data_IF_160214127287
#
_entry.id   IF_160214127287
#
_cell.length_a   1.000
_cell.length_b   1.000
_cell.length_c   1.000
_cell.angle_alpha   90.00
_cell.angle_beta   90.00
_cell.angle_gamma   90.00
#
_symmetry.space_group_name_H-M   'P 1'
#
loop_
_entity.id
_entity.type
_entity.pdbx_description
1 polymer ?
#
# COMPACT_ATOMS: atom_id res chain seq x y z
N UNK A 1 6.99 14.45 28.84
CA UNK A 1 8.42 14.06 28.33
C UNK A 1 7.83 12.96 27.31
N UNK A 2 7.36 12.41 26.54
CA UNK A 2 6.44 11.23 26.06
C UNK A 2 7.55 10.66 25.05
N UNK A 3 8.29 9.15 25.02
CA UNK A 3 9.00 8.83 24.43
C UNK A 3 8.79 9.18 22.22
N UNK A 4 9.89 9.32 22.12
CA UNK A 4 9.60 9.11 20.40
C UNK A 4 9.48 7.75 19.81
N UNK A 5 8.02 7.57 20.06
CA UNK A 5 7.63 6.33 19.14
C UNK A 5 8.20 5.93 17.81
N UNK A 6 8.23 7.07 17.14
CA UNK A 6 8.88 6.55 15.93
C UNK A 6 10.31 5.95 15.76
N UNK A 7 10.77 6.31 17.23
CA UNK A 7 12.22 5.43 16.89
C UNK A 7 11.88 4.05 17.83
N UNK A 8 10.93 3.61 17.96
CA UNK A 8 10.76 2.47 18.58
C UNK A 8 10.45 1.30 17.37
N UNK A 9 10.24 2.04 16.13
CA UNK A 9 9.19 0.92 14.72
C UNK A 9 10.89 0.72 14.12
N UNK A 10 11.92 1.77 14.14
CA UNK A 10 13.35 1.60 13.71
C UNK A 10 14.32 0.81 14.48
N UNK A 11 13.75 0.86 15.88
CA UNK A 11 14.41 -0.03 17.07
C UNK A 11 13.96 -1.51 16.36
N UNK A 12 12.39 -1.74 16.77
CA UNK A 12 11.75 -3.03 16.29
C UNK A 12 12.55 -3.52 15.34
N UNK A 13 12.74 -2.87 14.09
CA UNK A 13 13.24 -2.97 12.26
C UNK A 13 14.50 -3.94 12.94
N UNK A 14 15.10 -2.99 13.69
CA UNK A 14 17.04 -3.49 13.54
C UNK A 14 17.14 -4.36 14.31
N UNK A 15 16.40 -4.32 15.86
CA UNK A 15 16.92 -5.39 16.83
C UNK A 15 16.46 -6.79 15.98
N UNK A 16 15.45 -6.79 14.93
CA UNK A 16 14.79 -8.19 14.70
C UNK A 16 15.96 -8.86 13.53
N UNK A 17 16.29 -7.99 12.86
CA UNK A 17 16.96 -8.22 11.68
C UNK A 17 18.77 -8.88 11.55
N UNK A 18 19.02 -8.05 13.21
CA UNK A 18 20.20 -8.11 13.83
C UNK A 18 20.25 -9.89 14.13
N UNK A 19 18.93 -10.26 14.68
CA UNK A 19 19.08 -11.56 15.06
C UNK A 19 19.44 -13.04 14.00
N UNK A 20 19.13 -12.57 12.82
CA UNK A 20 19.09 -13.79 11.52
C UNK A 20 20.00 -13.69 10.03
N UNK A 21 20.67 -12.94 10.30
CA UNK A 21 22.07 -12.27 9.77
C UNK A 21 21.24 -12.12 8.28
N UNK A 22 20.60 -12.42 7.56
CA UNK A 22 20.13 -11.50 6.27
C UNK A 22 20.00 -10.20 6.27
N UNK A 23 21.45 -10.15 5.20
CA UNK A 23 21.71 -8.68 5.15
C UNK A 23 20.30 -7.95 3.75
N UNK A 24 19.73 -6.61 3.95
CA UNK A 24 18.39 -6.73 3.23
C UNK A 24 18.93 -6.94 1.53
N UNK A 25 17.69 -7.26 1.03
CA UNK A 25 17.99 -7.37 -0.57
C UNK A 25 18.19 -5.91 -1.58
N UNK A 26 19.71 -5.80 -1.88
CA UNK A 26 19.66 -4.15 -2.91
C UNK A 26 19.15 -3.30 -2.02
N UNK A 27 20.94 -2.62 -1.12
CA UNK A 27 20.69 -1.58 -1.39
C UNK A 27 19.92 -0.22 0.02
N UNK A 28 18.76 -0.68 0.03
CA UNK A 28 17.74 -0.49 0.90
C UNK A 28 17.88 -1.07 3.07
N UNK A 29 18.68 0.51 3.49
CA UNK A 29 19.06 -0.13 4.71
C UNK A 29 17.92 -0.16 5.88
N UNK A 30 18.16 -0.98 6.98
CA UNK A 30 16.67 -1.52 7.88
C UNK A 30 16.34 0.46 8.50
N UNK A 31 16.72 1.38 8.09
CA UNK A 31 16.30 2.68 8.55
C UNK A 31 15.46 2.79 7.68
N UNK A 32 15.88 2.64 6.23
CA UNK A 32 14.49 3.31 4.83
C UNK A 32 13.70 1.94 4.88
N UNK A 33 13.85 1.08 4.86
CA UNK A 33 13.04 0.01 5.21
C UNK A 33 11.90 0.30 6.21
N UNK A 34 12.22 0.49 7.19
CA UNK A 34 11.43 1.30 8.56
C UNK A 34 10.62 2.48 8.22
N UNK A 35 11.18 3.21 7.54
CA UNK A 35 10.83 4.39 7.52
C UNK A 35 9.51 4.35 6.67
N UNK A 36 9.50 3.95 5.53
CA UNK A 36 8.78 3.33 4.39
C UNK A 36 7.05 2.40 4.98
N UNK A 37 7.03 2.48 6.11
CA UNK A 37 6.23 0.79 6.46
C UNK A 37 4.85 2.25 7.16
N UNK A 38 4.91 2.85 7.68
CA UNK A 38 3.88 3.24 8.79
C UNK A 38 2.51 3.87 8.17
N UNK A 39 3.41 5.17 7.33
CA UNK A 39 2.08 5.27 6.27
C UNK A 39 1.14 4.60 5.39
N UNK A 40 1.60 3.36 4.55
CA UNK A 40 0.76 2.84 4.04
C UNK A 40 0.44 1.64 4.78
N UNK A 41 1.25 0.97 6.06
CA UNK A 41 0.42 -0.10 6.06
C UNK A 41 -0.76 0.06 7.51
N UNK A 42 -0.32 1.56 7.81
CA UNK A 42 -1.80 1.64 9.12
C UNK A 42 -2.62 1.69 8.15
N UNK A 43 -2.65 2.64 6.92
CA UNK A 43 -3.93 3.02 5.93
C UNK A 43 -4.68 1.51 5.18
N UNK A 44 -3.63 1.01 5.51
CA UNK A 44 -4.10 -0.33 4.59
C UNK A 44 -4.57 -1.47 5.64
N UNK A 45 -4.61 -1.44 6.51
CA UNK A 45 -4.63 -2.07 7.71
C UNK A 45 -6.11 -1.35 8.41
N UNK A 46 -6.08 -0.08 8.81
CA UNK A 46 -7.12 0.39 8.84
C UNK A 46 -8.45 0.22 7.74
N UNK A 47 -8.10 0.63 6.55
CA UNK A 47 -9.16 0.43 5.72
C UNK A 47 -9.52 -1.05 4.77
N UNK A 48 -9.15 -1.33 4.28
CA UNK A 48 -9.08 -2.90 3.66
C UNK A 48 -9.53 -3.96 4.88
N UNK A 49 -8.68 -4.02 5.88
CA UNK A 49 -9.14 -5.03 6.98
C UNK A 49 -10.12 -4.30 8.21
N UNK A 50 -9.99 -3.38 8.99
CA UNK A 50 -10.77 -3.33 9.87
C UNK A 50 -12.21 -2.70 9.21
N UNK A 51 -12.20 -1.60 8.06
CA UNK A 51 -13.54 -1.18 7.53
C UNK A 51 -14.01 -1.94 6.35
N UNK A 52 -13.45 -2.47 5.49
CA UNK A 52 -13.38 -3.37 4.33
C UNK A 52 -13.92 -4.35 4.77
N UNK A 53 -13.58 -4.82 5.96
CA UNK A 53 -13.84 -6.35 6.26
C UNK A 53 -13.26 -7.34 5.76
N UNK A 54 -12.32 -7.28 5.05
CA UNK A 54 -11.58 -8.57 4.03
C UNK A 54 -11.26 -9.36 4.81
N UNK A 55 -12.01 -10.28 4.00
CA UNK A 55 -11.51 -11.98 4.61
C UNK A 55 -11.33 -12.49 3.49
N UNK A 56 -10.06 -13.69 3.74
CA UNK A 56 -10.03 -14.73 3.16
C UNK A 56 -11.03 -15.57 2.27
N UNK A 57 -10.09 -15.46 0.85
CA UNK A 57 -11.04 -16.18 -0.28
C UNK A 57 -11.68 -15.28 -0.60
N UNK A 58 -11.94 -13.89 -0.35
CA UNK A 58 -12.64 -12.69 -1.10
C UNK A 58 -11.90 -12.15 -2.39
N UNK A 59 -12.38 -11.67 -3.48
CA UNK A 59 -11.80 -10.54 -4.22
C UNK A 59 -11.77 -9.60 -3.89
N UNK A 60 -10.63 -8.63 -4.29
CA UNK A 60 -10.46 -7.01 -3.94
C UNK A 60 -9.81 -6.35 -5.38
N UNK A 61 -10.36 -5.21 -5.44
CA UNK A 61 -10.39 -4.29 -6.41
C UNK A 61 -9.13 -3.34 -6.51
N UNK A 62 -8.08 -2.90 -6.20
CA UNK A 62 -7.21 -1.96 -5.67
C UNK A 62 -6.83 -0.60 -6.59
N UNK A 63 -7.33 0.55 -6.70
CA UNK A 63 -7.06 1.35 -7.69
C UNK A 63 -5.79 2.20 -6.96
N UNK A 64 -4.57 2.03 -7.80
CA UNK A 64 -3.66 3.04 -7.82
C UNK A 64 -2.49 1.49 -7.63
N UNK A 65 -2.41 0.63 -8.01
CA UNK A 65 -2.18 -0.42 -7.65
C UNK A 65 -0.03 -0.41 -7.52
N UNK A 66 0.72 0.26 -8.37
CA UNK A 66 1.86 0.96 -8.31
C UNK A 66 2.02 1.54 -7.02
N UNK A 67 0.90 2.39 -6.51
CA UNK A 67 1.83 3.37 -5.53
C UNK A 67 1.59 2.89 -4.02
N UNK A 68 2.32 3.72 -2.85
CA UNK A 68 2.39 3.02 -2.14
C UNK A 68 1.12 2.15 -1.07
N UNK A 69 0.35 2.59 -1.42
CA UNK A 69 -0.74 1.95 -0.61
C UNK A 69 -1.48 0.97 -1.62
N UNK A 70 -1.12 0.68 -2.92
CA UNK A 70 -1.68 -0.08 -3.79
C UNK A 70 -0.74 -1.66 -3.56
N UNK A 71 0.49 -0.59 -3.62
CA UNK A 71 1.87 -2.30 -3.80
C UNK A 71 1.27 -3.20 -2.27
N UNK A 72 1.39 -2.12 -0.77
CA UNK A 72 1.28 -2.81 0.33
C UNK A 72 -0.40 -3.50 0.46
N UNK A 73 -1.46 -2.77 -0.01
CA UNK A 73 -2.30 -3.33 -0.40
C UNK A 73 -2.74 -4.71 -1.10
N UNK A 74 -1.85 -5.15 -2.49
CA UNK A 74 -1.47 -6.19 -2.81
C UNK A 74 -1.49 -6.79 -2.16
N UNK A 75 -0.15 -6.65 -1.35
CA UNK A 75 1.05 -7.80 -0.67
C UNK A 75 0.25 -8.56 0.28
N UNK A 76 -0.42 -7.27 0.71
CA UNK A 76 -1.11 -7.79 2.25
C UNK A 76 -2.53 -8.76 1.49
N UNK A 77 -3.46 -8.35 0.79
CA UNK A 77 -4.24 -9.19 0.37
C UNK A 77 -3.55 -10.50 -0.30
N UNK A 78 -3.01 -10.77 -0.42
CA UNK A 78 -1.91 -11.91 -0.56
C UNK A 78 -2.03 -12.93 0.12
N UNK A 79 -1.32 -12.01 0.93
CA UNK A 79 -0.91 -12.84 2.34
C UNK A 79 -1.64 -13.25 3.17
N UNK A 80 -2.84 -12.77 3.47
CA UNK A 80 -4.20 -13.19 4.19
C UNK A 80 -5.05 -13.59 3.19
N UNK A 81 -4.62 -14.33 2.15
CA UNK A 81 -5.59 -15.72 1.52
C UNK A 81 -6.50 -14.63 0.36
N UNK A 82 -6.28 -13.58 -0.14
CA UNK A 82 -7.55 -13.09 -1.52
C UNK A 82 -7.31 -14.15 -2.30
N UNK A 83 -8.74 -14.48 -2.67
CA UNK A 83 -8.72 -15.58 -4.13
C UNK A 83 -8.61 -14.88 -5.41
N UNK A 84 -8.63 -13.52 -5.65
CA UNK A 84 -8.56 -13.21 -6.72
C UNK A 84 -8.46 -10.95 -6.14
N UNK A 85 -6.96 -10.56 -7.27
CA UNK A 85 -6.30 -9.57 -6.73
C UNK A 85 -6.32 -8.93 -8.11
N UNK A 86 -7.53 -7.77 -8.04
CA UNK A 86 -7.31 -7.02 -9.70
C UNK A 86 -6.29 -5.32 -8.79
N UNK A 87 -5.76 -5.24 -10.05
CA UNK A 87 -5.58 -3.45 -9.81
C UNK A 87 -5.83 -2.85 -11.25
N UNK A 88 -5.70 -1.39 -10.69
CA UNK A 88 -5.63 -0.38 -11.71
C UNK A 88 -4.50 0.33 -11.73
N UNK A 89 -3.21 0.25 -12.98
CA UNK A 89 -2.27 0.77 -13.10
C UNK A 89 -2.04 1.58 -14.52
N UNK A 90 -1.46 2.77 -14.35
CA UNK A 90 -1.15 3.52 -15.20
C UNK A 90 -0.17 3.49 -16.36
N UNK A 91 0.91 2.16 -16.46
CA UNK A 91 1.79 2.00 -18.00
C UNK A 91 2.49 0.92 -17.15
N UNK A 92 2.44 0.05 -18.61
CA UNK A 92 3.12 -1.48 -18.52
C UNK A 92 4.17 -1.62 -17.46
N UNK A 93 5.26 -0.93 -17.14
CA UNK A 93 6.29 -1.31 -15.83
C UNK A 93 5.60 -1.32 -14.99
N UNK A 94 4.58 -0.52 -14.59
CA UNK A 94 3.64 -0.14 -13.35
C UNK A 94 2.55 -2.10 -13.47
N UNK A 95 2.31 -2.49 -14.79
CA UNK A 95 1.17 -3.39 -14.57
C UNK A 95 1.96 -4.72 -13.78
N UNK A 96 3.54 -4.74 -14.38
CA UNK A 96 4.66 -5.85 -14.31
C UNK A 96 5.10 -5.83 -13.13
N UNK A 97 4.67 -4.60 -12.29
CA UNK A 97 5.15 -4.61 -10.86
C UNK A 97 3.94 -5.16 -10.35
N UNK A 98 2.82 -4.68 -10.32
CA UNK A 98 1.78 -5.49 -9.62
C UNK A 98 1.56 -6.63 -9.76
N UNK A 99 1.71 -7.25 -11.49
CA UNK A 99 1.94 -8.59 -11.26
C UNK A 99 2.72 -9.97 -10.52
N UNK A 100 3.88 -8.74 -10.43
CA UNK A 100 5.20 -9.30 -9.64
C UNK A 100 4.66 -9.24 -8.00
N UNK A 101 4.23 -8.31 -7.49
CA UNK A 101 3.23 -8.11 -6.18
C UNK A 101 2.42 -9.24 -5.68
N UNK A 102 2.05 -9.80 -6.40
CA UNK A 102 0.57 -10.60 -6.42
C UNK A 102 -0.76 -10.45 -7.16
N UNK A 103 -0.76 -9.12 -7.96
CA UNK A 103 -1.96 -9.13 -8.72
C UNK A 103 -2.60 -10.20 -9.74
N UNK A 104 -3.38 -10.70 -9.92
CA UNK A 104 -3.77 -11.53 -10.59
C UNK A 104 -4.37 -11.67 -12.18
N UNK A 105 -5.05 -9.91 -11.73
CA UNK A 105 -4.61 -8.93 -13.23
C UNK A 105 -4.61 -7.62 -13.08
N UNK A 106 -3.91 -7.12 -13.27
CA UNK A 106 -3.40 -5.68 -14.08
C UNK A 106 -3.83 -4.93 -14.68
N UNK A 107 -4.52 -4.20 -14.63
CA UNK A 107 -5.58 -3.37 -15.68
C UNK A 107 -5.01 -2.11 -16.03
N UNK A 108 -4.12 -1.24 -17.07
CA UNK A 108 -3.88 0.29 -17.80
C UNK A 108 -5.22 0.85 -17.77
N UNK A 109 -5.30 1.53 -16.56
CA UNK A 109 -6.58 2.43 -17.32
C UNK A 109 -6.80 3.72 -18.20
N UNK A 110 -5.44 3.56 -18.38
CA UNK A 110 -4.94 4.06 -19.51
C UNK A 110 -5.90 4.02 -21.53
N UNK A 111 -5.98 2.50 -21.36
CA UNK A 111 -5.99 1.82 -22.65
C UNK A 111 -7.56 1.16 -22.30
N UNK A 112 -7.74 0.38 -20.97
CA UNK A 112 -8.51 -0.24 -20.88
C UNK A 112 -9.65 -0.09 -19.84
N UNK A 113 -11.16 0.08 -19.79
CA UNK A 113 -12.03 0.50 -19.52
C UNK A 113 -11.93 -0.94 -18.01
N UNK A 114 -11.98 -0.58 -16.59
CA UNK A 114 -11.75 -1.70 -15.63
C UNK A 114 -13.12 -1.90 -15.14
N UNK A 115 -14.06 -1.76 -15.74
CA UNK A 115 -15.32 -2.37 -15.15
C UNK A 115 -15.44 -3.56 -16.42
N UNK A 116 -15.15 -3.08 -17.42
CA UNK A 116 -15.67 -3.94 -18.48
C UNK A 116 -14.53 -5.69 -18.43
N UNK A 117 -13.45 -4.82 -17.80
CA UNK A 117 -11.99 -5.71 -17.35
C UNK A 117 -12.56 -6.95 -16.05
N UNK A 118 -13.04 -5.60 -15.24
CA UNK A 118 -13.04 -6.90 -13.97
C UNK A 118 -14.76 -7.89 -14.46
N UNK A 119 -15.47 -7.30 -15.18
CA UNK A 119 -16.70 -8.38 -15.34
C UNK A 119 -16.41 -9.61 -16.27
N UNK A 120 -15.07 -8.93 -17.02
CA UNK A 120 -14.55 -9.86 -17.81
C UNK A 120 -13.74 -11.25 -17.19
N UNK A 121 -13.22 -10.36 -15.91
CA UNK A 121 -12.17 -11.59 -15.64
C UNK A 121 -13.04 -12.37 -14.16
N UNK A 122 -13.91 -11.66 -13.55
CA UNK A 122 -14.73 -12.36 -12.55
C UNK A 122 -16.24 -12.82 -13.11
N UNK A 123 -16.36 -12.70 -14.56
CA UNK A 123 -17.23 -14.22 -15.01
C UNK A 123 -18.64 -12.96 -14.55
N UNK A 124 -18.72 -11.47 -14.83
CA UNK A 124 -19.83 -10.85 -14.68
C UNK A 124 -20.39 -10.91 -12.84
N UNK A 125 -19.29 -11.65 -11.83
CA UNK A 125 -19.63 -11.40 -10.57
C UNK A 125 -19.32 -9.80 -9.87
N UNK A 126 -18.32 -9.57 -10.49
CA UNK A 126 -17.78 -8.24 -9.56
C UNK A 126 -16.75 -8.71 -8.48
N UNK A 127 -16.06 -7.81 -7.81
CA UNK A 127 -15.11 -8.02 -6.64
C UNK A 127 -16.30 -7.53 -5.50
N UNK A 128 -15.53 -8.09 -4.50
CA UNK A 128 -16.19 -8.28 -2.71
C UNK A 128 -15.32 -6.86 -2.51
N UNK A 129 -14.61 -6.16 -2.21
CA UNK A 129 -13.62 -5.43 -1.62
C UNK A 129 -13.61 -4.73 -2.37
N UNK A 130 -12.98 -3.06 -2.48
CA UNK A 130 -12.48 -2.27 -3.61
C UNK A 130 -11.95 -1.25 -2.67
N UNK A 131 -10.42 -0.90 -2.74
CA UNK A 131 -9.60 0.00 -2.25
C UNK A 131 -9.67 1.17 -3.40
N UNK A 132 -10.57 2.33 -3.09
CA UNK A 132 -10.28 3.45 -3.98
C UNK A 132 -9.41 4.96 -3.60
N UNK A 133 -8.82 5.15 -3.96
CA UNK A 133 -7.80 6.69 -3.90
C UNK A 133 -8.61 7.54 -4.89
N UNK A 134 -9.42 7.49 -5.90
CA UNK A 134 -9.38 8.06 -6.91
C UNK A 134 -10.83 9.05 -6.87
N UNK A 135 -12.00 8.22 -6.15
CA UNK A 135 -12.96 9.26 -6.26
C UNK A 135 -13.33 9.58 -7.67
N UNK A 136 -14.41 10.88 -7.28
CA UNK A 136 -14.92 11.34 -9.22
C UNK A 136 -15.99 10.28 -9.78
N UNK A 137 -15.30 10.21 -11.14
CA UNK A 137 -16.44 9.50 -11.67
C UNK A 137 -15.85 7.77 -11.65
N UNK A 138 -14.90 7.51 -10.24
CA UNK A 138 -14.66 6.02 -10.30
C UNK A 138 -15.57 5.83 -9.21
N UNK A 139 -16.52 6.45 -8.36
CA UNK A 139 -17.56 6.35 -7.45
C UNK A 139 -18.31 5.24 -8.24
N UNK A 140 -19.43 6.16 -9.32
CA UNK A 140 -20.61 4.93 -9.78
C UNK A 140 -19.89 3.57 -10.60
N UNK A 141 -18.59 3.89 -10.98
CA UNK A 141 -17.81 2.75 -11.93
C UNK A 141 -17.40 1.82 -10.85
N UNK A 142 -16.70 2.11 -9.24
CA UNK A 142 -16.72 0.87 -8.46
C UNK A 142 -18.02 0.52 -8.11
N UNK A 143 -19.37 0.84 -8.49
CA UNK A 143 -20.82 0.42 -7.56
C UNK A 143 -21.55 -0.82 -9.10
N UNK A 144 -20.48 -0.03 -10.46
CA UNK A 144 -20.50 -1.48 -11.24
C UNK A 144 -20.17 -2.37 -11.06
N UNK A 145 -18.45 -2.18 -10.92
CA UNK A 145 -17.39 -3.57 -10.48
C UNK A 145 -17.64 -4.07 -9.19
N UNK A 146 -18.15 -3.77 -8.60
CA UNK A 146 -18.56 -4.08 -7.05
C UNK A 146 -19.50 -5.57 -7.37
N UNK A 147 -19.44 -6.62 -6.95
CA UNK A 147 -20.39 -7.81 -6.64
C UNK A 147 -21.31 -7.58 -5.46
N UNK A 148 -22.44 -8.41 -6.11
CA UNK A 148 -23.59 -8.18 -4.70
C UNK A 148 -22.82 -8.34 -2.98
N UNK A 149 -23.84 -7.64 -2.35
CA UNK A 149 -23.06 -7.24 -0.93
C UNK A 149 -21.70 -6.62 -0.58
N UNK A 150 -20.91 -5.93 -2.36
CA UNK A 150 -19.65 -5.66 -2.16
C UNK A 150 -19.50 -4.41 -1.17
N UNK A 151 -18.14 -4.07 -0.59
CA UNK A 151 -17.69 -3.24 0.53
C UNK A 151 -16.92 -2.36 -1.06
N UNK A 152 -16.79 -1.07 -0.62
CA UNK A 152 -15.93 0.03 -0.94
C UNK A 152 -15.50 0.93 -0.11
N UNK A 153 -13.92 0.97 0.26
CA UNK A 153 -13.23 1.29 1.00
C UNK A 153 -12.75 2.68 0.19
N UNK A 154 -13.10 4.24 0.48
CA UNK A 154 -12.55 5.11 -0.10
C UNK A 154 -11.44 6.11 0.95
N UNK A 155 -10.58 5.96 -0.05
CA UNK A 155 -9.21 6.56 1.24
C UNK A 155 -9.19 7.61 0.59
N UNK A 156 -8.86 8.09 -0.59
CA UNK A 156 -9.03 9.51 -1.21
C UNK A 156 -9.41 9.67 -2.00
N UNK A 157 -9.42 11.08 -2.85
CA UNK A 157 -10.60 11.90 -3.61
C UNK A 157 -9.53 12.42 -4.66
N UNK A 158 -8.50 12.10 -5.48
CA UNK A 158 -7.97 12.21 -6.12
C UNK A 158 -7.94 13.21 -7.29
N UNK A 159 -9.25 12.17 -7.60
CA UNK A 159 -10.05 12.81 -9.45
C UNK A 159 -11.25 14.19 -8.76
N UNK A 160 -10.96 14.25 -7.22
CA UNK A 160 -12.05 15.09 -6.53
C UNK A 160 -13.43 14.58 -6.38
N UNK A 161 -14.61 15.07 -5.84
CA UNK A 161 -15.86 14.65 -5.76
C UNK A 161 -16.51 14.10 -6.62
N UNK A 162 -17.30 13.28 -6.26
CA UNK A 162 -18.42 12.36 -7.58
C UNK A 162 -19.35 13.78 -7.73
N UNK A 163 -19.52 14.01 -9.06
CA UNK A 163 -20.95 15.04 -8.99
C UNK A 163 -21.80 13.74 -9.88
N UNK A 164 -23.40 14.03 -9.89
CA UNK A 164 -24.18 13.72 -10.55
C UNK A 164 -24.34 11.80 -9.85
N UNK A 165 -24.31 11.61 -8.82
CA UNK A 165 -24.00 10.18 -8.88
C UNK A 165 -25.16 9.35 -8.32
N UNK A 166 -25.36 8.55 -9.67
CA UNK A 166 -26.84 7.49 -9.44
C UNK A 166 -26.04 6.84 -7.89
N UNK A 167 -27.08 6.38 -7.29
CA UNK A 167 -27.33 5.27 -5.62
C UNK A 167 -28.04 4.43 -6.02
N UNK A 168 -28.96 3.81 -7.18
CA UNK A 168 -29.52 3.07 -7.04
C UNK A 168 -28.85 1.83 -7.56
N UNK A 169 -27.30 1.51 -8.10
CA UNK A 169 -26.91 0.88 -8.32
C UNK A 169 -26.68 0.14 -6.88
N UNK A 170 -26.20 0.74 -5.84
CA UNK A 170 -25.51 0.96 -4.68
C UNK A 170 -26.82 0.14 -4.20
N UNK A 171 -28.35 0.47 -3.73
CA UNK A 171 -29.32 -0.27 -3.03
C UNK A 171 -29.32 -1.69 -4.56
N UNK A 172 -29.41 -1.62 -5.34
CA UNK A 172 -29.45 -2.72 -6.15
C UNK A 172 -28.86 -4.78 -5.62
N UNK A 173 -27.67 -3.84 -5.34
CA UNK A 173 -26.44 -4.58 -5.06
C UNK A 173 -26.01 -4.57 -3.30
N UNK A 174 -26.56 -3.78 -3.09
CA UNK A 174 -26.64 -3.87 -1.25
C UNK A 174 -25.00 -3.53 -0.79
N UNK A 175 -24.85 -2.45 -1.52
CA UNK A 175 -23.29 -2.51 -1.20
C UNK A 175 -23.42 -1.21 0.09
N UNK A 176 -21.98 -1.50 0.56
CA UNK A 176 -21.30 -0.90 1.55
C UNK A 176 -20.12 0.17 1.11
N UNK A 177 -20.27 1.56 1.09
CA UNK A 177 -19.63 2.45 0.44
C UNK A 177 -19.06 3.82 1.96
N UNK A 178 -17.91 2.89 2.45
CA UNK A 178 -16.75 3.36 3.74
C UNK A 178 -16.31 4.31 3.05
N UNK A 179 -15.79 5.65 3.83
CA UNK A 179 -14.72 6.82 3.54
C UNK A 179 -13.98 6.46 5.21
N UNK A 180 -12.70 6.31 5.24
CA UNK A 180 -11.65 7.10 6.41
C UNK A 180 -10.72 7.60 6.29
N UNK A 181 -9.92 8.66 6.95
CA UNK A 181 -8.62 9.07 6.62
C UNK A 181 -7.55 8.77 7.91
N UNK A 182 -6.59 8.44 7.87
CA UNK A 182 -5.31 8.20 9.19
C UNK A 182 -5.03 9.64 9.49
N UNK A 183 -5.03 10.46 8.91
CA UNK A 183 -5.11 11.73 9.41
C UNK A 183 -5.34 12.32 10.83
N UNK A 184 -6.93 12.55 10.72
CA UNK A 184 -7.86 12.59 11.82
C UNK A 184 -7.91 11.73 12.71
N UNK A 185 -7.18 10.58 12.67
CA UNK A 185 -7.15 9.59 14.13
C UNK A 185 -6.60 10.42 15.18
N UNK A 186 -7.45 9.83 16.27
CA UNK A 186 -6.62 10.32 17.90
C UNK A 186 -5.03 9.45 17.56
N UNK A 187 -4.47 9.78 18.81
CA UNK A 187 -3.20 8.88 19.18
C UNK A 187 -3.39 7.47 19.60
N UNK A 188 -4.58 7.08 20.65
CA UNK A 188 -4.86 6.46 21.16
C UNK A 188 -5.61 5.07 19.61
N UNK A 189 -6.35 5.71 18.87
CA UNK A 189 -6.34 4.94 17.44
C UNK A 189 -5.70 4.13 16.55
N UNK A 190 -4.36 5.48 16.48
CA UNK A 190 -3.38 5.16 15.56
C UNK A 190 -2.51 3.94 16.53
N UNK A 191 -1.91 4.09 18.00
CA UNK A 191 -1.49 3.13 18.73
C UNK A 191 -2.39 1.59 18.33
N UNK A 192 -3.76 1.38 18.38
CA UNK A 192 -4.16 0.19 18.02
C UNK A 192 -3.82 -0.26 16.76
N UNK A 193 -3.82 0.25 16.07
CA UNK A 193 -3.61 -0.05 14.49
C UNK A 193 -2.45 -0.28 14.05
N UNK A 194 -1.38 0.62 14.94
CA UNK A 194 0.19 -0.37 14.89
C UNK A 194 0.14 -1.73 16.38
N UNK A 195 -0.42 -1.63 17.41
CA UNK A 195 -0.54 -3.01 17.86
C UNK A 195 -0.77 -4.28 17.04
N UNK A 196 -2.28 -4.08 15.97
CA UNK A 196 -2.82 -5.00 15.09
C UNK A 196 -1.47 -5.47 14.49
N UNK A 197 -1.25 -4.23 13.32
CA UNK A 197 -0.12 -4.71 12.50
C UNK A 197 1.36 -5.51 12.80
N UNK A 198 1.99 -5.33 14.51
CA UNK A 198 2.81 -6.11 14.97
C UNK A 198 2.39 -7.15 15.41
N UNK A 199 0.91 -7.35 15.16
CA UNK A 199 0.54 -8.55 16.03
C UNK A 199 -0.06 -9.99 14.60
N UNK A 200 -0.20 -8.98 13.30
CA UNK A 200 -0.79 -9.39 12.06
C UNK A 200 0.29 -9.51 10.73
N UNK A 201 0.92 -8.42 10.78
CA UNK A 201 1.97 -8.27 9.62
C UNK A 201 3.62 -7.92 9.86
N UNK A 202 4.04 -7.83 10.96
CA UNK A 202 5.37 -7.59 11.46
C UNK A 202 5.91 -9.05 11.18
N UNK A 203 5.05 -10.40 11.80
CA UNK A 203 5.80 -11.94 11.77
C UNK A 203 6.36 -11.94 9.70
N UNK A 204 5.28 -11.59 9.14
CA UNK A 204 4.87 -11.74 7.52
C UNK A 204 6.15 -10.57 7.22
N UNK A 205 6.90 -9.63 7.62
CA UNK A 205 7.95 -8.75 7.12
C UNK A 205 9.27 -9.86 7.36
N UNK A 206 8.90 -10.33 8.89
CA UNK A 206 10.32 -10.96 9.24
C UNK A 206 10.73 -12.08 8.54
N UNK A 207 9.25 -12.58 7.98
CA UNK A 207 9.64 -14.05 6.98
C UNK A 207 10.12 -13.76 5.41
N UNK A 208 10.24 -12.39 4.74
CA UNK A 208 10.10 -11.66 3.87
C UNK A 208 8.82 -12.16 2.46
N UNK A 209 7.66 -12.36 3.26
CA UNK A 209 6.67 -12.39 2.54
C UNK A 209 6.22 -11.22 2.26
N UNK A 210 6.28 -9.41 3.11
CA UNK A 210 6.31 -8.96 3.14
C UNK A 210 6.79 -7.72 3.15
N UNK A 211 7.27 -7.27 1.71
CA UNK A 211 8.32 -6.29 1.84
C UNK A 211 8.30 -4.34 1.44
N UNK A 212 8.25 -3.38 1.96
CA UNK A 212 8.52 -1.93 1.31
C UNK A 212 8.33 -1.93 0.38
N UNK A 213 8.02 -1.21 -0.73
CA UNK A 213 8.60 -1.19 -1.96
C UNK A 213 9.18 0.09 -2.22
N UNK A 214 10.67 0.53 -1.63
CA UNK A 214 10.58 1.80 -2.00
C UNK A 214 11.50 2.08 -3.59
N UNK A 215 11.31 2.70 -4.64
CA UNK A 215 11.40 3.08 -5.53
C UNK A 215 12.81 3.66 -5.69
N UNK A 216 12.92 4.82 -5.15
CA UNK A 216 13.92 5.24 -4.67
C UNK A 216 14.39 6.36 -3.75
N UNK A 217 15.70 6.55 -3.61
CA UNK A 217 15.96 8.04 -2.16
C UNK A 217 16.43 8.84 -2.59
N UNK A 218 16.01 9.90 -2.03
CA UNK A 218 16.67 11.48 -2.36
C UNK A 218 17.06 12.03 -1.04
N UNK A 219 17.97 12.85 -1.49
CA UNK A 219 18.40 14.10 -0.07
C UNK A 219 17.14 14.44 0.32
N UNK A 220 17.53 14.82 1.71
CA UNK A 220 16.02 16.10 2.05
C UNK A 220 16.42 16.89 1.36
N UNK A 221 17.35 17.46 0.89
CA UNK A 221 17.44 18.93 0.13
C UNK A 221 16.97 18.83 -1.38
N UNK A 222 16.80 17.57 -1.66
CA UNK A 222 16.34 17.25 -3.62
C UNK A 222 14.75 16.92 -3.18
N UNK A 223 14.20 17.36 -2.10
CA UNK A 223 12.51 17.35 -1.88
C UNK A 223 11.77 17.52 -2.94
N UNK A 224 12.19 18.66 -3.76
CA UNK A 224 11.61 19.20 -4.74
C UNK A 224 11.48 18.10 -6.06
N UNK A 225 12.59 17.45 -6.32
CA UNK A 225 12.61 16.35 -7.44
C UNK A 225 12.08 15.39 -6.96
N UNK A 226 11.93 14.91 -5.68
CA UNK A 226 11.49 14.07 -5.26
C UNK A 226 9.61 14.12 -5.73
N UNK A 227 9.07 15.49 -4.90
CA UNK A 227 7.67 15.73 -5.48
C UNK A 227 7.44 15.92 -6.93
N UNK A 228 8.71 16.02 -7.87
CA UNK A 228 8.27 16.15 -9.21
C UNK A 228 8.17 15.07 -9.77
N UNK A 229 9.09 13.94 -9.29
CA UNK A 229 8.94 12.62 -9.59
C UNK A 229 7.49 11.45 -8.78
N UNK A 230 7.36 12.57 -7.75
CA UNK A 230 5.92 11.41 -7.47
C UNK A 230 5.04 12.34 -8.30
N UNK A 231 4.68 13.50 -8.62
CA UNK A 231 3.66 13.95 -9.48
C UNK A 231 3.58 13.49 -10.76
N UNK A 232 4.43 12.86 -11.35
CA UNK A 232 4.79 12.36 -12.82
C UNK A 232 4.50 11.25 -12.53
N UNK A 233 4.01 10.42 -11.63
CA UNK A 233 2.81 9.36 -11.66
C UNK A 233 3.97 8.17 -12.13
N UNK A 234 5.18 8.36 -12.26
CA UNK A 234 6.28 6.98 -12.72
C UNK A 234 6.60 6.13 -11.68
N UNK A 235 6.26 6.34 -10.34
CA UNK A 235 7.11 5.58 -9.93
C UNK A 235 6.45 5.02 -9.19
N UNK A 236 7.00 3.77 -8.48
CA UNK A 236 6.24 2.13 -8.13
C UNK A 236 6.95 2.38 -6.48
N UNK A 237 5.66 2.31 -5.54
CA UNK A 237 6.04 2.09 -3.95
C UNK A 237 6.06 3.36 -3.90
N UNK A 238 7.20 3.66 -2.67
CA UNK A 238 7.71 5.14 -1.57
C UNK A 238 8.95 5.62 -2.85
N UNK A 239 8.62 6.71 -2.31
CA UNK A 239 10.00 7.62 -2.59
C UNK A 239 10.44 7.85 -0.60
N UNK A 240 11.79 7.76 -0.71
CA UNK A 240 12.12 8.30 0.82
C UNK A 240 13.29 9.64 0.42
N UNK A 241 12.56 10.12 1.77
CA UNK A 241 14.07 11.33 1.90
C UNK A 241 14.88 10.64 2.97
N UNK A 242 16.37 10.68 2.89
CA UNK A 242 17.53 11.03 3.47
C UNK A 242 18.06 11.77 4.03
N UNK A 243 17.99 12.06 5.71
CA UNK A 243 18.76 13.14 5.94
C UNK A 243 20.19 12.88 6.32
N UNK A 244 21.13 13.71 6.44
CA UNK A 244 22.43 13.41 6.36
C UNK A 244 22.79 12.66 8.19
N UNK A 245 22.20 12.68 9.40
CA UNK A 245 21.72 12.18 9.95
C UNK A 245 21.83 10.56 9.84
N UNK A 246 20.93 10.57 8.92
CA UNK A 246 20.71 8.92 8.39
C UNK A 246 21.98 8.82 7.71
N UNK A 247 22.38 9.38 7.12
CA UNK A 247 23.69 8.92 5.88
C UNK A 247 24.53 8.25 6.51
N UNK A 248 25.47 9.15 7.94
CA UNK A 248 26.61 8.61 8.51
C UNK A 248 26.06 7.20 9.02
N UNK A 249 25.14 7.12 9.36
CA UNK A 249 24.76 5.30 9.74
C UNK A 249 24.74 4.64 8.54
N UNK A 250 24.37 4.92 7.24
CA UNK A 250 24.49 4.37 5.71
C UNK A 250 26.08 3.99 5.43
N UNK A 251 26.81 5.15 5.70
CA UNK A 251 28.13 5.04 5.64
C UNK A 251 29.17 4.27 6.07
N UNK A 252 29.01 3.97 7.80
CA UNK A 252 29.62 3.29 8.44
C UNK A 252 29.23 1.88 8.58
N UNK A 253 28.28 1.27 7.90
CA UNK A 253 27.56 0.01 7.74
C UNK A 253 28.12 -0.64 6.43
N UNK A 254 28.74 0.22 5.94
CA UNK A 254 29.54 -0.07 3.98
C UNK A 254 31.06 -0.26 5.10
N UNK A 255 31.61 0.63 5.67
CA UNK A 255 32.72 0.80 5.62
C UNK A 255 33.23 -0.49 6.82
N UNK A 256 32.48 -0.66 8.05
CA UNK A 256 32.56 -1.72 8.77
C UNK A 256 32.98 -3.17 8.67
N UNK A 257 32.35 -3.58 7.03
CA UNK A 257 32.29 -4.57 6.68
C UNK A 257 33.54 -4.65 5.85
N UNK A 258 34.27 -3.85 5.86
CA UNK A 258 35.99 -4.18 5.43
C UNK A 258 36.88 -4.32 6.10
N UNK A 259 36.58 -4.09 7.35
CA UNK A 259 37.73 -4.21 8.58
C UNK A 259 37.81 -5.43 9.14
N UNK A 260 36.68 -6.67 8.60
CA UNK A 260 37.25 -7.65 9.73
C UNK A 260 37.45 -9.12 8.53
N UNK A 261 37.92 -8.65 7.53
CA UNK A 261 38.99 -9.72 6.93
C UNK A 261 40.01 -9.34 6.49
N UNK A 262 40.96 -9.73 7.70
CA UNK A 262 42.56 -10.00 8.04
C UNK A 262 42.58 -10.75 9.57
#
# INVERSE_FOLDING_TARGET
>A
MQPDRGSDAAILYRQELGAHGRQPVGNVTAKVGAAALPETFMTVRLNLFQRGQFEAGESVLIHGGASGIGTTATMLAKAFGASTIITTVGSDPQRDASMRLGADLAIDYRSEDFVEEVARFTGGKGVDVIVDIIAGDYVARNFAAAAINGRIVQIGVIKGPAKELDLFPMLAKRLTHIGSTLRSRTYAEKAQIIRELEEAVWPLIRQGAVKPQVYRLFDLRDARAAHELMDSGRHIGKIVLVTPAADRSLQAAVEGNTTRST
#
